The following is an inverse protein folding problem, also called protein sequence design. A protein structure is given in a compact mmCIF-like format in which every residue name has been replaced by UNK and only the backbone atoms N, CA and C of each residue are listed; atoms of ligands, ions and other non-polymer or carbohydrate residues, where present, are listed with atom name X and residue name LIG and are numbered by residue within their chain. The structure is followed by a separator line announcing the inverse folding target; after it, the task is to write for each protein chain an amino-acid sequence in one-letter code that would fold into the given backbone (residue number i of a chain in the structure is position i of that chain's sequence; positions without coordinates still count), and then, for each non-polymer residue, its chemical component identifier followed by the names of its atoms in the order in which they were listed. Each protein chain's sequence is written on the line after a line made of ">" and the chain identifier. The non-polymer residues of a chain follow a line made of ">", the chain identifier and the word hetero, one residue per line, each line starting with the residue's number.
data_IF_466423863666
#
_entry.id   IF_466423863666
#
_cell.length_a   1.000
_cell.length_b   1.000
_cell.length_c   1.000
_cell.angle_alpha   90.00
_cell.angle_beta   90.00
_cell.angle_gamma   90.00
#
_symmetry.space_group_name_H-M   'P 1'
#
loop_
_entity.id
_entity.type
_entity.pdbx_description
1 polymer ?
#
# COMPACT_ATOMS: atom_id res chain seq x y z
N UNK A 1 -10.24 2.30 -8.83
CA UNK A 1 -8.65 1.02 -8.67
C UNK A 1 -7.99 1.22 -9.44
N UNK A 2 -6.09 0.77 -9.22
CA UNK A 2 -5.69 1.12 -9.83
C UNK A 2 -5.01 -0.28 -10.06
N UNK A 3 -4.77 -1.19 -11.33
CA UNK A 3 -3.33 -2.01 -11.07
C UNK A 3 -2.16 -2.01 -11.39
N UNK A 4 -1.35 -2.83 -10.20
CA UNK A 4 0.05 -2.46 -10.03
C UNK A 4 0.65 -3.94 -10.90
N UNK A 5 1.64 -4.31 -11.27
CA UNK A 5 2.43 -5.04 -11.83
C UNK A 5 4.05 -5.23 -10.93
N UNK A 6 4.34 -5.43 -10.20
CA UNK A 6 5.60 -5.98 -9.45
C UNK A 6 6.23 -7.28 -9.91
N UNK A 7 7.34 -6.97 -10.96
CA UNK A 7 8.15 -7.93 -11.09
C UNK A 7 9.98 -7.93 -10.18
N UNK A 8 9.99 -8.75 -9.60
CA UNK A 8 11.29 -8.85 -8.61
C UNK A 8 12.12 -10.08 -8.98
N UNK A 9 13.14 -9.82 -8.91
CA UNK A 9 14.65 -10.67 -9.57
C UNK A 9 14.26 -11.80 -9.57
N UNK A 10 13.44 -12.20 -8.46
CA UNK A 10 13.33 -13.98 -8.12
C UNK A 10 11.84 -14.18 -9.26
N UNK A 11 11.60 -13.36 -10.73
CA UNK A 11 11.02 -13.82 -11.77
C UNK A 11 9.48 -13.58 -11.62
N UNK A 12 8.53 -14.46 -10.11
CA UNK A 12 7.62 -14.42 -9.95
C UNK A 12 6.48 -13.27 -10.13
N UNK A 13 5.67 -12.44 -11.26
CA UNK A 13 5.52 -11.13 -11.23
C UNK A 13 4.28 -11.12 -10.48
N UNK A 14 4.32 -10.06 -9.45
CA UNK A 14 2.44 -9.95 -8.34
C UNK A 14 2.02 -8.49 -9.51
N UNK A 15 0.85 -9.48 -9.03
CA UNK A 15 -0.12 -8.59 -9.84
C UNK A 15 -1.15 -8.06 -8.68
N UNK A 16 -1.10 -6.80 -8.00
CA UNK A 16 -1.79 -6.04 -7.11
C UNK A 16 -3.05 -5.29 -7.80
N UNK A 17 -4.13 -5.24 -6.94
CA UNK A 17 -5.57 -3.92 -7.29
C UNK A 17 -5.27 -3.23 -5.79
N UNK A 18 -5.90 -2.15 -6.16
CA UNK A 18 -5.21 -0.91 -4.97
C UNK A 18 -6.34 -0.34 -5.22
N UNK A 19 -7.33 0.10 -3.72
CA UNK A 19 -8.48 1.16 -3.95
C UNK A 19 -7.29 2.24 -3.63
N UNK A 20 -7.99 3.43 -4.27
CA UNK A 20 -7.15 4.42 -4.71
C UNK A 20 -5.79 4.47 -5.01
N UNK A 21 -5.31 3.31 -5.51
CA UNK A 21 -3.83 3.23 -5.70
C UNK A 21 -2.78 3.40 -3.95
N UNK A 22 -3.32 2.89 -3.28
CA UNK A 22 -3.43 2.42 -1.32
C UNK A 22 -3.33 1.69 -1.00
N UNK A 23 -4.46 1.08 -1.10
CA UNK A 23 -4.71 0.28 0.12
C UNK A 23 -5.22 -1.25 -0.90
N UNK A 24 -4.43 -2.30 -0.50
CA UNK A 24 -4.48 -3.33 -1.33
C UNK A 24 -5.68 -4.06 -1.04
N UNK A 25 -6.44 -4.24 -2.45
CA UNK A 25 -7.61 -5.42 -1.83
C UNK A 25 -7.70 -6.72 -2.42
N UNK A 26 -6.52 -6.88 -3.62
CA UNK A 26 -6.68 -7.84 -4.18
C UNK A 26 -5.15 -8.12 -4.82
N UNK A 27 -4.39 -9.16 -4.55
CA UNK A 27 -3.57 -9.66 -4.91
C UNK A 27 -3.59 -11.22 -5.79
N UNK A 28 -2.91 -11.29 -6.84
CA UNK A 28 -3.08 -12.26 -7.82
C UNK A 28 -1.40 -12.29 -8.21
N UNK A 29 -0.50 -14.21 -7.52
CA UNK A 29 0.59 -13.98 -8.18
C UNK A 29 0.69 -15.59 -7.78
N UNK A 30 1.68 -16.09 -8.49
CA UNK A 30 2.16 -17.66 -8.25
C UNK A 30 2.53 -17.98 -7.48
N UNK A 31 3.00 -17.04 -6.34
CA UNK A 31 3.06 -17.29 -5.08
C UNK A 31 2.19 -17.54 -3.77
N UNK A 32 0.87 -16.97 -4.04
CA UNK A 32 -0.33 -16.84 -3.85
C UNK A 32 -1.17 -15.89 -4.29
N UNK A 33 -2.77 -16.31 -3.95
CA UNK A 33 -3.65 -15.14 -4.05
C UNK A 33 -4.51 -15.04 -2.90
N UNK A 34 -4.64 -13.87 -2.55
CA UNK A 34 -5.16 -12.96 -1.33
C UNK A 34 -6.35 -11.78 -1.99
N UNK A 35 -7.31 -12.09 -1.09
CA UNK A 35 -7.90 -11.12 -1.39
C UNK A 35 -7.99 -10.25 0.45
N UNK A 36 -7.89 -9.02 0.36
CA UNK A 36 -8.86 -8.60 1.66
C UNK A 36 -9.89 -7.87 1.45
N UNK A 37 -10.99 -7.89 2.46
CA UNK A 37 -12.41 -7.61 2.26
C UNK A 37 -12.35 -7.21 3.60
N UNK A 38 -12.64 -5.61 3.49
CA UNK A 38 -12.75 -5.01 4.67
C UNK A 38 -13.96 -4.84 5.01
N UNK A 39 -14.24 -4.58 5.99
CA UNK A 39 -15.46 -4.36 7.12
C UNK A 39 -16.25 -2.75 7.04
N UNK A 40 -15.37 -1.90 6.64
CA UNK A 40 -15.99 -0.91 6.47
C UNK A 40 -15.54 -0.16 4.76
N UNK A 41 -16.68 0.86 4.55
CA UNK A 41 -16.66 1.37 2.72
C UNK A 41 -15.25 2.33 2.91
N UNK A 42 -14.17 1.56 2.14
CA UNK A 42 -12.98 2.66 2.09
C UNK A 42 -13.23 4.03 1.78
N UNK A 43 -14.12 4.20 0.62
CA UNK A 43 -14.36 5.18 0.19
C UNK A 43 -14.62 6.59 1.30
N UNK A 44 -15.06 6.55 2.40
CA UNK A 44 -15.12 7.18 3.45
C UNK A 44 -13.82 7.56 4.13
N UNK A 45 -12.28 7.05 3.61
CA UNK A 45 -11.46 7.35 4.06
C UNK A 45 -10.56 8.23 3.38
N UNK A 46 -11.54 8.93 2.04
CA UNK A 46 -10.49 9.69 0.70
C UNK A 46 -11.74 10.92 0.83
N UNK A 47 -11.04 12.13 0.40
CA UNK A 47 -9.53 12.38 0.18
C UNK A 47 -8.77 12.28 1.90
N UNK A 48 -7.54 11.56 1.50
CA UNK A 48 -6.82 11.20 3.03
C UNK A 48 -6.26 12.68 3.39
N UNK A 49 -5.62 13.22 4.81
CA UNK A 49 -5.73 14.46 5.67
C UNK A 49 -4.90 14.00 6.33
N UNK A 50 -3.66 15.01 6.30
CA UNK A 50 -2.50 15.40 7.16
C UNK A 50 -2.99 15.13 8.53
N UNK A 51 -2.15 14.47 9.34
CA UNK A 51 -2.13 14.04 10.93
C UNK A 51 -3.66 13.18 11.26
N UNK A 52 -4.31 13.03 10.02
CA UNK A 52 -5.64 11.22 10.07
C UNK A 52 -4.99 10.32 10.12
N UNK A 53 -5.93 9.77 11.12
CA UNK A 53 -5.39 7.97 11.38
C UNK A 53 -6.47 7.59 11.72
N UNK A 54 -6.52 6.64 10.57
CA UNK A 54 -7.63 6.03 10.30
C UNK A 54 -7.25 3.89 10.61
N UNK A 55 -8.16 3.23 11.15
CA UNK A 55 -8.29 2.02 11.00
C UNK A 55 -9.04 1.10 10.58
N UNK A 56 -8.89 -0.16 9.57
CA UNK A 56 -9.11 -0.43 8.67
C UNK A 56 -9.78 -2.51 9.25
N UNK A 57 -10.57 -2.70 9.65
CA UNK A 57 -10.78 -4.21 10.19
C UNK A 57 -11.04 -4.63 8.67
N UNK A 58 -10.14 -6.03 8.84
CA UNK A 58 -10.40 -7.07 7.23
C UNK A 58 -10.19 -8.52 7.48
N UNK A 59 -10.95 -9.15 6.59
CA UNK A 59 -10.32 -10.70 6.64
C UNK A 59 -9.71 -10.92 5.33
N UNK A 60 -8.80 -11.65 5.40
CA UNK A 60 -7.98 -12.36 4.44
C UNK A 60 -8.53 -13.39 3.98
N UNK A 61 -8.89 -13.64 2.64
CA UNK A 61 -9.37 -14.77 1.74
C UNK A 61 -8.02 -15.22 1.10
N UNK A 62 -7.98 -16.69 0.96
CA UNK A 62 -7.36 -17.19 0.16
C UNK A 62 -7.82 -18.28 -0.45
N UNK A 63 -7.38 -18.78 -1.90
CA UNK A 63 -7.78 -20.00 -2.11
C UNK A 63 -7.65 -21.44 -0.81
N UNK A 64 -9.20 -21.95 -0.93
CA UNK A 64 -8.71 -23.47 -0.05
C UNK A 64 -8.21 -23.06 2.12
N UNK A 65 -8.84 -21.98 2.29
CA UNK A 65 -8.29 -21.35 3.42
C UNK A 65 -9.19 -20.69 3.73
N UNK A 66 -10.09 -21.47 5.07
CA UNK A 66 -10.60 -20.55 6.18
C UNK A 66 -9.99 -19.22 6.62
N UNK A 67 -10.28 -17.92 6.67
CA UNK A 67 -9.90 -16.49 7.01
C UNK A 67 -9.48 -17.21 8.85
N UNK A 68 -8.30 -17.38 9.81
CA UNK A 68 -8.08 -17.91 10.66
C UNK A 68 -8.67 -16.63 12.00
N UNK A 69 -8.56 -15.53 11.53
CA UNK A 69 -8.87 -14.09 12.49
C UNK A 69 -9.07 -12.48 11.36
N UNK A 70 -9.46 -11.61 11.92
CA UNK A 70 -9.96 -10.31 11.75
C UNK A 70 -8.38 -9.84 11.85
N UNK A 71 -8.12 -9.41 10.76
CA UNK A 71 -6.41 -8.23 10.77
C UNK A 71 -6.78 -6.79 11.12
N UNK A 72 -6.03 -6.12 10.98
CA UNK A 72 -6.33 -4.43 10.76
C UNK A 72 -4.85 -3.68 10.06
N UNK A 73 -5.29 -2.81 9.54
CA UNK A 73 -4.45 -1.84 8.81
C UNK A 73 -4.68 -0.77 9.21
N UNK A 74 -4.20 -0.09 9.92
CA UNK A 74 -4.00 1.15 10.23
C UNK A 74 -2.93 1.84 9.29
N UNK A 75 -4.09 3.24 8.65
CA UNK A 75 -3.40 4.37 7.59
C UNK A 75 -3.01 5.70 8.61
N UNK A 76 -1.58 5.84 8.69
CA UNK A 76 -1.40 7.16 9.67
C UNK A 76 -0.69 8.30 8.88
N UNK A 77 -1.27 9.27 7.82
CA UNK A 77 -1.21 10.30 7.27
C UNK A 77 -0.25 11.39 8.12
N UNK A 78 1.07 11.19 8.01
CA UNK A 78 2.28 12.12 8.76
C UNK A 78 1.71 12.96 8.57
N UNK A 79 2.33 13.72 7.17
CA UNK A 79 2.28 14.81 6.71
C UNK A 79 2.59 14.76 4.61
N UNK A 80 2.93 16.23 4.45
CA UNK A 80 2.84 16.33 2.99
C UNK A 80 4.61 16.64 3.11
N UNK A 81 4.92 15.77 2.02
CA UNK A 81 6.24 16.51 1.37
C UNK A 81 6.61 16.13 -0.30
N UNK A 82 7.54 16.57 -0.81
CA UNK A 82 7.68 16.41 -2.02
C UNK A 82 8.50 15.04 -2.56
N UNK A 83 8.64 14.37 -3.37
CA UNK A 83 9.28 13.33 -3.72
C UNK A 83 9.65 13.47 -5.63
N UNK A 84 10.98 13.13 -5.31
CA UNK A 84 10.86 13.13 -6.94
C UNK A 84 11.23 11.85 -7.62
N UNK A 85 10.67 12.07 -9.14
CA UNK A 85 11.06 10.62 -9.75
C UNK A 85 11.37 10.97 -11.15
N UNK A 86 12.50 11.05 -11.26
CA UNK A 86 13.12 11.54 -12.48
C UNK A 86 13.32 12.74 -12.35
N UNK A 87 13.09 13.71 -13.16
CA UNK A 87 13.15 15.09 -13.05
C UNK A 87 11.98 16.03 -12.70
N UNK A 88 11.04 14.73 -12.72
CA UNK A 88 9.57 15.36 -11.95
C UNK A 88 9.58 15.13 -10.49
N UNK A 89 8.96 16.13 -9.95
CA UNK A 89 8.34 16.44 -8.54
C UNK A 89 6.93 16.53 -8.62
N UNK A 90 6.99 15.72 -7.15
CA UNK A 90 5.44 15.39 -6.97
C UNK A 90 5.07 15.58 -5.43
N UNK A 91 3.62 16.39 -5.21
CA UNK A 91 3.59 16.25 -3.69
C UNK A 91 2.94 15.04 -3.58
N UNK A 92 3.56 14.50 -2.45
CA UNK A 92 3.43 13.12 -1.67
C UNK A 92 2.63 13.45 -0.26
N UNK A 93 1.55 12.10 0.86
CA UNK A 93 1.32 12.24 1.30
C UNK A 93 2.11 11.24 2.05
N UNK A 94 3.21 11.36 3.23
CA UNK A 94 3.75 9.95 3.87
C UNK A 94 2.97 9.52 4.61
N UNK A 95 2.56 8.40 4.33
CA UNK A 95 1.00 7.38 4.72
C UNK A 95 1.93 5.82 5.60
N UNK A 96 1.82 6.12 6.81
CA UNK A 96 2.30 4.86 7.49
C UNK A 96 1.54 3.75 7.41
N UNK A 97 1.88 2.93 6.84
CA UNK A 97 0.98 1.56 6.91
C UNK A 97 1.28 0.57 8.06
N UNK A 98 0.47 0.07 9.43
CA UNK A 98 0.91 -0.92 9.75
C UNK A 98 -0.45 -1.74 9.93
N UNK A 99 0.01 -3.21 9.50
CA UNK A 99 -0.88 -4.46 9.13
C UNK A 99 -0.70 -4.85 10.78
N UNK A 100 -1.66 -5.50 11.48
CA UNK A 100 -1.71 -6.47 12.58
C UNK A 100 -2.31 -7.35 12.40
N UNK A 101 -1.80 -8.72 12.76
CA UNK A 101 -2.83 -9.92 12.71
C UNK A 101 -3.54 -10.02 14.21
N UNK A 102 -4.93 -10.86 14.13
CA UNK A 102 -5.99 -11.27 15.08
C UNK A 102 -5.24 -10.92 16.67
N UNK A 103 -3.73 -11.37 16.91
CA UNK A 103 -3.07 -11.17 18.44
C UNK A 103 -3.13 -9.88 18.79
N UNK A 104 -2.90 -8.61 17.56
CA UNK A 104 -2.24 -7.14 17.51
C UNK A 104 -1.01 -7.28 17.35
N UNK A 105 -0.66 -7.96 16.70
CA UNK A 105 1.06 -7.85 16.49
C UNK A 105 1.15 -7.78 14.76
N UNK A 106 2.44 -6.84 14.97
CA UNK A 106 2.33 -6.07 13.87
C UNK A 106 3.05 -7.27 12.91
N UNK A 107 2.69 -7.84 11.68
CA UNK A 107 2.97 -8.41 10.77
C UNK A 107 3.54 -8.22 9.41
N UNK A 108 3.45 -6.17 9.37
CA UNK A 108 3.82 -5.17 8.63
C UNK A 108 3.88 -3.81 9.18
N UNK A 109 4.64 -3.12 8.18
CA UNK A 109 4.77 -1.77 8.62
C UNK A 109 5.54 -1.16 7.67
N UNK A 110 5.35 -0.22 6.82
CA UNK A 110 5.91 0.90 5.90
C UNK A 110 5.43 1.83 5.92
N UNK A 111 5.77 3.23 4.91
CA UNK A 111 5.39 4.69 4.88
C UNK A 111 5.41 4.11 3.09
N UNK A 112 3.92 4.64 3.08
CA UNK A 112 4.09 4.65 1.46
C UNK A 112 4.09 6.29 1.27
N UNK A 113 4.34 6.32 0.26
CA UNK A 113 4.67 8.07 -0.71
C UNK A 113 3.53 8.27 -1.17
N UNK A 114 2.39 8.80 -1.04
CA UNK A 114 1.28 8.51 -1.88
C UNK A 114 1.18 9.81 -2.47
N UNK A 115 0.94 9.93 -4.06
CA UNK A 115 0.66 11.02 -4.85
C UNK A 115 -1.20 10.80 -4.87
N UNK A 116 -1.69 11.87 -4.33
CA UNK A 116 -3.46 12.30 -4.23
C UNK A 116 -3.76 11.97 -5.42
N UNK A 117 -2.86 13.14 -6.40
CA UNK A 117 -3.51 13.95 -7.91
C UNK A 117 -3.26 12.62 -9.18
N UNK A 118 -2.13 11.33 -8.62
CA UNK A 118 -2.33 10.36 -9.51
C UNK A 118 -3.08 9.49 -9.21
N UNK A 119 -3.24 9.13 -7.60
CA UNK A 119 -4.04 8.51 -7.19
C UNK A 119 -2.85 6.77 -7.34
N UNK A 120 -1.62 6.75 -6.46
CA UNK A 120 -0.60 6.40 -6.67
C UNK A 120 0.27 6.15 -5.35
N UNK A 121 0.85 5.30 -5.00
CA UNK A 121 2.13 5.52 -4.47
C UNK A 121 3.34 5.31 -5.37
N UNK A 122 3.88 6.37 -5.01
CA UNK A 122 5.21 6.48 -6.04
C UNK A 122 6.51 5.92 -5.55
N UNK A 123 6.59 5.36 -3.82
CA UNK A 123 7.99 5.01 -3.25
C UNK A 123 7.24 3.69 -2.01
N UNK A 124 7.77 3.51 -1.22
CA UNK A 124 7.83 2.76 -0.38
C UNK A 124 9.17 3.29 0.79
N UNK A 125 8.93 2.97 1.99
CA UNK A 125 9.47 3.03 3.04
C UNK A 125 9.99 2.36 4.06
N UNK A 126 10.58 1.78 3.82
CA UNK A 126 10.83 0.55 5.32
C UNK A 126 11.82 1.25 6.54
N UNK A 127 11.79 0.39 7.42
CA UNK A 127 12.38 0.48 8.63
C UNK A 127 13.34 2.19 8.71
N UNK A 128 12.34 3.13 8.75
CA UNK A 128 12.29 4.62 9.31
C UNK A 128 12.93 4.92 10.43
N UNK A 129 13.98 5.92 10.23
CA UNK A 129 14.50 6.52 11.61
C UNK A 129 15.04 4.94 12.44
N UNK A 130 15.82 4.07 11.46
CA UNK A 130 16.78 3.06 11.96
C UNK A 130 18.03 3.01 10.63
N UNK A 131 19.09 2.69 11.24
CA UNK A 131 20.51 2.19 10.17
C UNK A 131 20.13 1.77 8.92
N UNK A 132 18.52 0.61 9.14
CA UNK A 132 18.76 0.15 7.50
C UNK A 132 17.69 0.39 7.26
N UNK A 133 17.23 1.84 7.17
CA UNK A 133 16.44 2.45 6.25
C UNK A 133 16.60 2.21 4.62
N UNK A 134 15.10 2.45 3.72
CA UNK A 134 15.52 2.04 2.53
C UNK A 134 14.11 2.80 2.08
N UNK A 135 14.34 3.21 0.75
CA UNK A 135 13.36 4.06 0.17
C UNK A 135 13.49 3.28 -1.25
N UNK A 136 12.19 2.20 -1.53
CA UNK A 136 11.80 1.48 -2.71
C UNK A 136 10.98 2.47 -3.65
N UNK A 137 11.18 3.06 -4.68
CA UNK A 137 10.72 3.86 -5.37
C UNK A 137 10.81 3.52 -6.92
N UNK A 138 9.37 3.71 -7.41
CA UNK A 138 9.33 4.08 -9.05
C UNK A 138 10.50 4.73 -9.44
N UNK A 139 11.08 4.50 -10.79
CA UNK A 139 12.04 5.61 -11.04
C UNK A 139 11.53 6.37 -12.87
N UNK A 140 10.21 5.59 -13.42
CA UNK A 140 9.51 6.21 -14.10
C UNK A 140 8.48 6.13 -14.06
N UNK A 141 7.72 7.28 -14.94
CA UNK A 141 5.83 6.86 -15.30
C UNK A 141 6.21 7.46 -16.72
N UNK A 142 5.15 6.35 -17.33
CA UNK A 142 4.95 6.60 -18.74
C UNK A 142 3.31 6.20 -18.96
N UNK A 143 2.64 6.87 -20.21
CA UNK A 143 1.22 6.76 -20.37
C UNK A 143 1.55 5.14 -20.66
N UNK A 144 -0.06 4.86 -20.87
CA UNK A 144 0.03 3.56 -21.62
C UNK A 144 0.03 3.40 -22.92
N UNK A 145 0.51 2.20 -23.37
CA UNK A 145 0.40 2.35 -25.57
C UNK A 145 -0.80 1.88 -25.08
N UNK A 146 -1.19 3.12 -25.97
CA UNK A 146 -2.63 2.53 -26.69
C UNK A 146 -2.98 1.13 -27.58
#
# INVERSE_FOLDING_TARGET
>A
MVSVANTYESQSPQKQFLFAGLIEVFRDSDTGRVAMIPFSDLRTLFPLKTGAKSTIEFVELSPGKQPKSTKTLTLDVKGKETFSLGDCKYNVLAVKETFKNGAGETIDAFTALYAPDLQAALARRYDEGTSAQAVNGYETIKPLAE
#
